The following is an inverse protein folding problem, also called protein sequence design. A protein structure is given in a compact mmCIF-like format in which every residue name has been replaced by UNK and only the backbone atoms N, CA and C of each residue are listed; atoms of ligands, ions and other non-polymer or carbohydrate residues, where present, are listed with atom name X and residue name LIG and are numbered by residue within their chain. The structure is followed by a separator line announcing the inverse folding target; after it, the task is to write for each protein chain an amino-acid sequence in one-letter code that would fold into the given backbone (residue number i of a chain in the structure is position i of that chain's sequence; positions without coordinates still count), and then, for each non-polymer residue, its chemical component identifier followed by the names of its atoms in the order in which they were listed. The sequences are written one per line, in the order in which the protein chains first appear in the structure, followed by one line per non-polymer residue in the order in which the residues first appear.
data_IF_329740627806
#
_entry.id   IF_329740627806
#
_cell.length_a   1.000
_cell.length_b   1.000
_cell.length_c   1.000
_cell.angle_alpha   90.00
_cell.angle_beta   90.00
_cell.angle_gamma   90.00
#
_symmetry.space_group_name_H-M   'P 1'
#
loop_
_entity.id
_entity.type
_entity.pdbx_description
1 polymer ?
#
# COMPACT_ATOMS: atom_id res chain seq x y z
N UNK A 1 -37.73 -57.51 3.07
CA UNK A 1 -37.97 -56.29 2.10
C UNK A 1 -37.14 -54.83 2.30
N UNK A 2 -37.01 -54.40 1.11
CA UNK A 2 -35.57 -53.28 1.79
C UNK A 2 -36.29 -51.75 2.11
N UNK A 3 -35.94 -51.14 3.31
CA UNK A 3 -35.90 -49.95 3.80
C UNK A 3 -35.96 -48.75 3.11
N UNK A 4 -36.74 -47.91 3.45
CA UNK A 4 -36.45 -46.57 2.95
C UNK A 4 -36.33 -45.01 3.99
N UNK A 5 -35.60 -45.43 4.71
CA UNK A 5 -35.29 -43.91 6.10
C UNK A 5 -35.26 -43.00 5.19
N UNK A 6 -35.63 -41.68 5.17
CA UNK A 6 -35.39 -40.29 4.14
C UNK A 6 -34.38 -39.26 4.96
N UNK A 7 -33.03 -39.58 5.32
CA UNK A 7 -32.45 -38.39 6.07
C UNK A 7 -32.12 -37.66 5.16
N UNK A 8 -32.83 -36.76 5.15
CA UNK A 8 -32.49 -35.56 4.45
C UNK A 8 -30.95 -34.83 5.00
N UNK A 9 -30.10 -34.93 4.49
CA UNK A 9 -28.75 -34.15 5.07
C UNK A 9 -28.37 -32.75 4.44
N UNK A 10 -28.74 -31.92 5.14
CA UNK A 10 -28.68 -30.08 4.90
C UNK A 10 -27.27 -30.29 5.12
N UNK A 11 -26.45 -30.33 3.93
CA UNK A 11 -25.38 -30.17 3.60
C UNK A 11 -25.15 -28.17 4.17
N UNK A 12 -25.08 -28.11 4.58
CA UNK A 12 -24.10 -26.65 5.49
C UNK A 12 -23.05 -26.47 3.89
N UNK A 13 -23.33 -25.86 2.96
CA UNK A 13 -21.86 -25.34 2.37
C UNK A 13 -21.25 -23.96 2.74
N UNK A 14 -20.26 -24.03 3.47
CA UNK A 14 -19.83 -23.16 4.15
C UNK A 14 -19.12 -22.96 2.61
N UNK A 15 -19.40 -22.05 2.45
CA UNK A 15 -18.37 -21.04 1.36
C UNK A 15 -17.52 -20.13 2.16
N UNK A 16 -16.43 -21.32 2.27
CA UNK A 16 -15.13 -20.14 2.75
C UNK A 16 -15.16 -19.36 1.17
N UNK A 17 -15.92 -17.98 1.83
CA UNK A 17 -15.07 -16.46 1.60
C UNK A 17 -13.92 -16.12 1.90
N UNK A 18 -13.26 -16.66 1.08
CA UNK A 18 -11.72 -16.34 0.95
C UNK A 18 -11.51 -15.04 1.30
N UNK A 19 -11.67 -14.37 2.43
CA UNK A 19 -11.01 -12.89 3.06
C UNK A 19 -9.73 -12.49 2.47
N UNK A 20 -9.64 -12.07 1.07
CA UNK A 20 -8.17 -12.11 0.75
C UNK A 20 -8.18 -10.66 1.92
N UNK A 21 -6.90 -10.92 2.69
CA UNK A 21 -6.20 -10.27 3.42
C UNK A 21 -5.63 -9.01 2.89
N UNK A 22 -6.84 -7.65 3.51
CA UNK A 22 -6.82 -6.22 3.17
C UNK A 22 -5.47 -5.84 3.96
N UNK A 23 -4.00 -6.49 2.94
CA UNK A 23 -2.36 -5.46 3.47
C UNK A 23 -2.40 -4.19 3.95
N UNK A 24 -3.59 -3.47 3.52
CA UNK A 24 -3.54 -2.04 3.68
C UNK A 24 -3.91 -1.31 5.17
N UNK A 25 -5.35 -2.22 4.94
CA UNK A 25 -5.66 -2.44 6.39
C UNK A 25 -4.96 -2.71 7.37
N UNK A 26 -4.45 -4.07 7.36
CA UNK A 26 -3.01 -4.81 8.36
C UNK A 26 -2.17 -3.53 8.82
N UNK A 27 -1.84 -2.95 7.47
CA UNK A 27 -0.45 -2.09 7.67
C UNK A 27 -0.97 -0.26 8.13
N UNK A 28 -2.11 -0.11 8.40
CA UNK A 28 -2.50 0.74 9.16
C UNK A 28 -3.04 0.52 10.65
N UNK A 29 -3.19 -0.33 10.49
CA UNK A 29 -3.36 -0.94 12.16
C UNK A 29 -2.26 -1.31 12.93
N UNK A 30 -0.96 -1.19 12.15
CA UNK A 30 0.65 -1.60 12.66
C UNK A 30 0.95 -0.29 12.96
N UNK A 31 0.88 1.29 12.13
CA UNK A 31 0.98 2.36 11.64
C UNK A 31 0.47 2.80 13.05
N UNK A 32 -0.93 2.78 13.59
CA UNK A 32 -1.66 3.34 14.11
C UNK A 32 -1.46 3.09 15.95
N UNK A 33 -0.77 1.60 15.75
CA UNK A 33 -0.95 1.30 16.99
C UNK A 33 1.10 1.17 17.17
N UNK A 34 1.65 2.40 16.35
CA UNK A 34 3.11 2.31 16.40
C UNK A 34 3.94 1.01 16.79
N UNK A 35 3.35 -0.36 15.66
CA UNK A 35 3.93 -1.54 15.92
C UNK A 35 4.38 -1.53 14.77
N UNK A 36 6.02 -1.81 14.46
CA UNK A 36 6.90 -1.89 13.65
C UNK A 36 7.20 -0.82 12.90
N UNK A 37 7.91 -0.66 12.50
CA UNK A 37 9.18 0.21 11.32
C UNK A 37 8.41 1.07 10.07
N UNK A 38 6.96 0.72 10.12
CA UNK A 38 6.28 1.31 8.98
C UNK A 38 5.72 3.12 9.28
N UNK A 39 6.04 4.37 9.03
CA UNK A 39 6.03 5.80 9.17
C UNK A 39 4.83 5.93 7.49
N UNK A 40 4.08 5.32 6.69
CA UNK A 40 3.09 5.92 6.36
C UNK A 40 2.88 4.25 5.90
N UNK A 41 1.60 4.69 5.00
CA UNK A 41 0.54 4.17 4.27
C UNK A 41 -0.37 4.64 3.32
N UNK A 42 0.28 3.71 1.81
CA UNK A 42 -0.50 4.70 0.81
C UNK A 42 -1.62 3.96 0.02
N UNK A 43 -2.62 4.18 0.50
CA UNK A 43 -3.93 3.08 -0.35
C UNK A 43 -4.20 3.45 -1.24
N UNK A 44 -4.02 2.83 -2.89
CA UNK A 44 -4.43 3.24 -4.09
C UNK A 44 -5.34 2.10 -4.56
N UNK A 45 -7.00 3.55 -4.68
CA UNK A 45 -8.02 3.31 -5.43
C UNK A 45 -8.13 2.51 -6.96
N UNK A 46 -7.96 1.86 -7.44
CA UNK A 46 -7.72 1.59 -8.81
C UNK A 46 -8.40 0.34 -9.65
N UNK A 47 -9.00 0.16 -10.67
CA UNK A 47 -9.65 -0.97 -11.39
C UNK A 47 -8.67 -1.85 -11.98
N UNK A 48 -7.37 -1.41 -12.08
CA UNK A 48 -6.09 -2.37 -12.86
C UNK A 48 -5.74 -2.87 -11.64
N UNK A 49 -5.11 -4.33 -12.60
CA UNK A 49 -4.66 -5.36 -11.86
C UNK A 49 -3.30 -5.17 -11.61
N UNK A 50 -2.67 -4.40 -12.01
CA UNK A 50 -0.98 -3.82 -11.83
C UNK A 50 -0.70 -2.31 -12.26
N UNK A 51 0.16 -1.78 -11.33
CA UNK A 51 0.60 -0.31 -11.93
C UNK A 51 1.46 -0.55 -13.19
N UNK A 52 0.85 0.88 -14.40
CA UNK A 52 2.30 0.91 -14.81
C UNK A 52 3.53 1.44 -14.80
N UNK A 53 3.72 2.42 -13.82
CA UNK A 53 4.66 2.56 -13.41
C UNK A 53 4.71 3.38 -11.83
N UNK A 54 5.81 2.96 -11.38
CA UNK A 54 6.30 3.81 -9.68
C UNK A 54 7.43 4.26 -9.60
N UNK A 55 8.07 5.50 -9.21
CA UNK A 55 8.99 6.18 -9.76
C UNK A 55 8.70 7.32 -8.48
N UNK A 56 10.77 6.61 -7.27
CA UNK A 56 10.46 7.77 -6.15
C UNK A 56 11.76 8.61 -6.15
N UNK A 57 11.85 9.77 -5.70
CA UNK A 57 12.68 10.74 -5.69
C UNK A 57 12.71 11.31 -4.30
N UNK A 58 13.82 11.35 -4.26
CA UNK A 58 14.51 12.15 -2.56
C UNK A 58 15.32 13.64 -2.52
N UNK A 59 14.64 13.38 -1.06
CA UNK A 59 15.31 15.50 -1.61
C UNK A 59 15.87 15.33 0.14
N UNK A 60 17.21 16.00 0.43
CA UNK A 60 17.39 15.94 1.80
C UNK A 60 17.32 17.59 2.04
N UNK A 61 16.66 18.51 0.92
CA UNK A 61 16.66 19.66 1.87
C UNK A 61 14.78 20.56 1.41
N UNK A 62 13.93 19.11 1.40
CA UNK A 62 12.73 19.37 0.54
C UNK A 62 12.43 20.57 -0.45
N UNK A 63 13.24 20.31 -1.24
CA UNK A 63 13.20 21.47 -2.20
C UNK A 63 13.80 20.89 -3.55
N UNK A 64 14.58 20.07 -3.46
CA UNK A 64 15.78 19.49 -4.20
C UNK A 64 15.45 17.92 -4.55
N UNK A 65 14.93 17.47 -6.14
CA UNK A 65 14.96 15.94 -5.12
C UNK A 65 15.74 15.48 -6.69
N UNK A 66 16.35 14.22 -6.29
CA UNK A 66 16.88 13.11 -6.75
C UNK A 66 16.42 12.10 -6.79
N UNK A 67 16.36 11.36 -8.04
CA UNK A 67 15.88 10.25 -8.38
C UNK A 67 16.45 9.13 -7.84
N UNK A 68 15.77 8.64 -7.05
CA UNK A 68 16.19 7.10 -6.03
C UNK A 68 15.63 6.00 -7.27
N UNK A 69 14.62 5.71 -7.67
CA UNK A 69 13.91 4.78 -8.22
C UNK A 69 13.03 4.48 -8.96
N UNK A 70 12.79 4.07 -10.35
CA UNK A 70 11.60 3.53 -10.51
C UNK A 70 11.58 2.51 -11.26
N UNK A 71 10.47 1.97 -11.31
CA UNK A 71 9.81 0.95 -12.25
C UNK A 71 9.07 1.02 -12.75
N UNK A 72 9.03 -0.06 -14.08
CA UNK A 72 8.34 0.29 -15.25
C UNK A 72 7.02 -1.27 -14.54
N UNK A 73 6.13 -1.27 -14.76
CA UNK A 73 5.07 -2.26 -14.34
C UNK A 73 5.55 -3.01 -12.63
N UNK A 74 5.61 -2.13 -11.39
CA UNK A 74 6.17 -2.33 -10.78
C UNK A 74 4.78 -3.93 -9.85
N UNK A 75 5.82 -4.93 -9.44
CA UNK A 75 5.36 -6.23 -8.45
C UNK A 75 4.48 -4.76 -7.03
N UNK A 76 3.19 -5.02 -6.79
CA UNK A 76 2.41 -4.47 -6.11
C UNK A 76 1.44 -5.52 -5.12
N UNK A 77 1.42 -4.96 -4.06
CA UNK A 77 0.55 -5.98 -2.93
C UNK A 77 -0.62 -5.27 -3.73
N UNK A 78 -1.45 -6.54 -4.43
CA UNK A 78 -3.03 -6.46 -4.80
C UNK A 78 -3.98 -6.08 -3.87
N UNK A 79 -4.64 -5.35 -3.26
CA UNK A 79 -5.71 -5.31 -2.26
C UNK A 79 -7.30 -5.75 -2.61
N UNK A 80 -8.72 -5.72 -1.90
CA UNK A 80 -9.31 -5.35 -2.04
C UNK A 80 -9.68 -3.63 -2.47
N UNK A 81 -9.75 -3.78 -3.89
CA UNK A 81 -10.13 -2.46 -4.59
C UNK A 81 -9.20 -1.61 -5.21
N UNK A 82 -7.74 -1.93 -5.20
CA UNK A 82 -6.39 -1.75 -5.48
C UNK A 82 -5.24 -2.28 -5.11
N UNK A 83 -4.50 -1.24 -4.88
CA UNK A 83 -3.09 -1.95 -3.90
C UNK A 83 -2.53 -0.92 -2.67
N UNK A 84 -1.65 -1.28 -2.44
CA UNK A 84 -0.76 -0.69 -1.10
C UNK A 84 0.24 -0.66 -1.18
N UNK A 85 0.69 0.44 -0.93
CA UNK A 85 1.93 0.95 -0.54
C UNK A 85 2.53 1.31 0.90
N UNK A 86 3.58 0.49 1.60
CA UNK A 86 3.91 0.84 2.85
C UNK A 86 5.52 2.10 2.77
N UNK A 87 5.26 2.54 3.87
CA UNK A 87 6.86 2.73 3.85
C UNK A 87 7.55 2.80 5.40
N UNK A 88 8.13 1.47 5.23
CA UNK A 88 9.25 1.02 6.00
C UNK A 88 9.87 2.30 7.01
N UNK A 89 10.38 2.81 7.48
CA UNK A 89 11.51 3.83 8.41
C UNK A 89 12.74 3.26 7.96
N UNK A 90 13.44 2.22 8.60
CA UNK A 90 14.48 1.21 8.37
C UNK A 90 15.08 1.14 6.78
N UNK A 91 14.29 1.26 5.61
CA UNK A 91 14.78 1.46 4.40
C UNK A 91 15.10 2.77 3.85
N UNK A 92 14.94 3.12 4.15
CA UNK A 92 15.40 4.82 3.92
C UNK A 92 16.59 5.47 4.54
N UNK A 93 17.06 5.83 3.61
CA UNK A 93 18.32 6.80 3.66
C UNK A 93 18.67 7.51 4.63
N UNK A 94 19.54 7.70 5.61
CA UNK A 94 19.45 8.91 6.48
C UNK A 94 19.68 10.47 5.86
N UNK A 95 18.94 11.36 7.10
CA UNK A 95 18.83 12.89 5.95
C UNK A 95 18.63 13.54 5.18
N UNK A 96 17.35 12.51 4.62
CA UNK A 96 16.02 12.98 4.05
C UNK A 96 15.27 13.83 4.64
N UNK A 97 14.60 14.94 3.69
CA UNK A 97 13.74 15.47 4.25
C UNK A 97 11.97 15.32 3.70
N UNK A 98 12.31 14.77 2.22
CA UNK A 98 11.29 14.29 1.78
C UNK A 98 11.55 13.06 1.01
N UNK A 99 10.30 12.70 0.15
CA UNK A 99 9.85 11.64 -1.17
C UNK A 99 9.18 12.53 -1.67
N UNK A 100 9.00 12.29 -3.30
CA UNK A 100 8.40 12.54 -4.34
C UNK A 100 8.39 11.28 -4.71
N UNK A 101 6.69 10.93 -4.96
CA UNK A 101 6.32 9.59 -5.26
C UNK A 101 5.42 9.99 -6.42
N UNK A 102 6.00 9.00 -7.31
CA UNK A 102 4.97 9.55 -8.63
C UNK A 102 4.23 7.62 -9.08
N UNK A 103 3.14 7.96 -9.16
CA UNK A 103 2.40 6.43 -9.69
C UNK A 103 1.81 6.56 -10.37
N UNK A 104 1.55 5.56 -11.40
CA UNK A 104 0.81 5.59 -13.16
C UNK A 104 0.46 4.38 -13.13
N UNK A 105 -0.78 4.44 -13.30
CA UNK A 105 -2.06 3.27 -13.61
C UNK A 105 -1.88 3.28 -15.43
N UNK A 106 -1.90 4.09 -16.06
CA UNK A 106 -1.48 4.35 -17.44
C UNK A 106 -0.60 5.33 -17.96
N UNK A 107 0.33 5.64 -19.23
CA UNK A 107 1.37 6.21 -19.50
C UNK A 107 0.37 7.46 -19.12
N UNK A 108 -0.76 7.88 -19.47
CA UNK A 108 -1.45 9.28 -19.03
C UNK A 108 -2.02 9.70 -17.58
N UNK A 109 -2.18 8.70 -16.97
CA UNK A 109 -2.83 8.87 -15.65
C UNK A 109 -1.85 8.55 -14.04
N UNK A 110 -1.34 9.63 -13.92
CA UNK A 110 -0.33 9.46 -12.57
C UNK A 110 -0.98 10.28 -11.84
N UNK A 111 -0.61 9.86 -10.76
CA UNK A 111 -0.47 11.08 -9.50
C UNK A 111 0.84 11.25 -8.93
N UNK A 112 0.73 12.05 -8.24
CA UNK A 112 2.49 13.40 -7.63
C UNK A 112 2.32 12.97 -5.94
N UNK A 113 2.77 12.19 -5.34
CA UNK A 113 2.84 12.70 -4.37
C UNK A 113 3.94 13.25 -3.17
N UNK A 114 3.99 13.77 -2.02
CA UNK A 114 5.22 14.58 -1.46
C UNK A 114 4.48 13.45 -0.20
N UNK A 115 5.55 12.99 0.33
CA UNK A 115 5.70 12.61 1.96
C UNK A 115 7.12 13.44 2.13
N UNK A 116 6.80 13.74 3.52
CA UNK A 116 7.64 15.15 4.34
C UNK A 116 8.51 13.61 5.37
N UNK A 117 9.59 13.54 5.72
CA UNK A 117 10.17 12.81 6.74
C UNK A 117 10.41 13.57 7.44
N UNK A 118 9.68 12.97 9.15
CA UNK A 118 10.46 14.05 10.49
C UNK A 118 11.47 12.86 10.83
N UNK A 119 12.96 13.31 11.37
CA UNK A 119 13.59 12.39 12.29
C UNK A 119 14.23 12.85 13.58
N UNK A 120 14.48 11.66 14.05
CA UNK A 120 14.75 12.15 15.65
C UNK A 120 16.01 11.14 16.18
N UNK A 121 17.43 11.25 16.26
CA UNK A 121 18.70 11.40 16.08
C UNK A 121 18.87 9.90 15.18
N UNK A 122 18.84 10.59 14.02
CA UNK A 122 18.99 9.76 12.85
C UNK A 122 17.84 8.57 12.61
N UNK A 123 16.93 8.70 13.30
CA UNK A 123 16.04 7.42 12.44
C UNK A 123 14.55 8.63 12.32
N UNK A 124 13.82 7.86 11.44
CA UNK A 124 12.48 8.55 11.26
C UNK A 124 11.34 7.75 12.11
N UNK A 125 10.61 9.20 12.28
CA UNK A 125 9.76 8.41 13.32
C UNK A 125 8.55 8.70 13.03
N UNK A 126 8.33 9.50 11.81
CA UNK A 126 7.16 10.07 11.38
C UNK A 126 7.32 10.49 9.38
N UNK A 127 5.80 10.21 9.08
CA UNK A 127 5.83 10.96 7.72
C UNK A 127 4.68 11.66 7.83
N UNK A 128 4.79 12.87 6.51
CA UNK A 128 3.65 13.41 6.48
C UNK A 128 3.47 13.83 4.80
N UNK A 129 2.50 13.12 4.23
CA UNK A 129 0.60 12.09 5.10
C UNK A 129 1.31 10.74 5.94
N UNK A 130 1.10 10.44 6.91
CA UNK A 130 1.29 9.25 7.65
C UNK A 130 0.22 7.77 6.89
N UNK A 131 -0.79 8.96 6.85
CA UNK A 131 -1.65 8.06 5.74
C UNK A 131 -2.56 8.79 4.79
N UNK A 132 -2.50 8.04 3.54
CA UNK A 132 -3.70 9.08 2.42
C UNK A 132 -4.28 7.62 1.26
N UNK A 133 -4.95 8.47 0.94
CA UNK A 133 -5.64 7.32 -0.11
C UNK A 133 -5.83 8.04 -1.18
N UNK A 134 -5.37 7.63 -2.93
CA UNK A 134 -5.34 7.65 -3.71
C UNK A 134 -6.55 7.40 -4.73
N UNK A 135 -7.35 7.99 -5.31
CA UNK A 135 -8.37 7.62 -5.85
C UNK A 135 -7.65 7.95 -7.78
N UNK A 136 -7.71 6.70 -8.60
CA UNK A 136 -7.32 6.95 -10.03
C UNK A 136 -9.04 6.83 -10.78
N UNK A 137 -9.46 7.51 -11.82
CA UNK A 137 -10.94 7.71 -12.20
C UNK A 137 -10.72 5.95 -13.13
N UNK A 138 -11.73 5.33 -12.48
CA UNK A 138 -12.38 4.28 -13.46
C UNK A 138 -11.47 4.17 -14.79
#
# INVERSE_FOLDING_TARGET
MFKLIFIVLFSFAVTAVSTETDYCQQALDSLYAKQGDIISVIKIHTHKTALYSSSVETSTDCQNYTPLFSVKNPDVIKTRGGFCSVLPADELKPGLCSLHLKLCISEQECKNLIIKLTAEKNQYIHADPEYLEINFKP
#
